data_IF_552029798675
#
_entry.id   IF_552029798675
#
_cell.length_a   1.000
_cell.length_b   1.000
_cell.length_c   1.000
_cell.angle_alpha   90.00
_cell.angle_beta   90.00
_cell.angle_gamma   90.00
#
_symmetry.space_group_name_H-M   'P 1'
#
loop_
_entity.id
_entity.type
_entity.pdbx_description
1 polymer ?
#
# COMPACT_ATOMS: atom_id res chain seq x y z
N UNK A 1 2.58 89.79 -10.11
CA UNK A 1 1.32 89.23 -9.89
C UNK A 1 1.23 87.84 -9.86
N UNK A 2 0.26 87.70 -8.79
CA UNK A 2 0.18 86.16 -8.08
C UNK A 2 1.20 85.50 -7.97
N UNK A 3 2.32 85.09 -6.61
CA UNK A 3 1.54 84.79 -5.56
C UNK A 3 1.37 83.08 -5.28
N UNK A 4 2.00 83.11 -4.13
CA UNK A 4 1.50 81.53 -3.17
C UNK A 4 1.80 80.19 -3.60
N UNK A 5 2.66 79.90 -2.52
CA UNK A 5 3.14 79.77 -1.49
C UNK A 5 3.57 78.33 -0.87
N UNK A 6 4.68 78.04 -0.61
CA UNK A 6 4.72 77.53 0.63
C UNK A 6 3.88 76.02 1.40
N UNK A 7 4.40 75.40 1.74
CA UNK A 7 5.20 74.94 2.59
C UNK A 7 5.80 73.41 3.38
N UNK A 8 6.62 72.70 3.58
CA UNK A 8 7.45 72.02 3.69
C UNK A 8 6.99 70.73 4.61
N UNK A 9 7.34 69.63 4.12
CA UNK A 9 8.25 68.73 5.12
C UNK A 9 9.04 67.60 4.68
N UNK A 10 10.53 67.78 5.15
CA UNK A 10 10.77 66.53 5.18
C UNK A 10 10.92 65.43 6.07
N UNK A 11 11.09 64.06 5.57
CA UNK A 11 11.10 62.99 5.97
C UNK A 11 11.67 61.80 5.07
N UNK A 12 12.95 61.47 5.45
CA UNK A 12 13.57 60.67 4.60
C UNK A 12 13.07 59.10 5.20
N UNK A 13 12.32 58.60 4.44
CA UNK A 13 12.21 57.00 4.78
C UNK A 13 12.87 55.87 3.37
N UNK A 14 14.05 55.59 4.60
CA UNK A 14 14.83 54.10 3.78
C UNK A 14 13.65 53.24 3.56
N UNK A 15 13.62 52.97 2.42
CA UNK A 15 13.09 51.80 1.88
C UNK A 15 13.25 50.52 1.71
N UNK A 16 13.83 49.63 2.52
CA UNK A 16 14.70 48.49 2.10
C UNK A 16 13.82 47.15 1.01
N UNK A 17 13.90 47.16 0.22
CA UNK A 17 13.28 45.96 -1.04
C UNK A 17 13.87 44.97 -0.87
N UNK A 18 13.44 44.55 0.16
CA UNK A 18 13.40 43.15 0.10
C UNK A 18 13.05 42.36 -1.17
N UNK A 19 14.06 41.47 -1.53
CA UNK A 19 13.46 40.59 -2.46
C UNK A 19 12.74 39.48 -2.03
N UNK A 20 11.79 38.86 -2.86
CA UNK A 20 10.71 38.41 -2.48
C UNK A 20 11.60 36.83 -3.33
N UNK A 21 11.76 35.94 -2.16
CA UNK A 21 12.33 34.76 -2.43
C UNK A 21 10.84 34.05 -2.10
N UNK A 22 10.24 33.17 -3.21
CA UNK A 22 8.80 32.82 -2.93
C UNK A 22 9.84 31.35 -3.04
N UNK A 23 9.57 30.70 -2.05
CA UNK A 23 10.25 29.48 -1.44
C UNK A 23 8.97 28.78 -2.04
N UNK A 24 8.47 27.97 -3.08
CA UNK A 24 7.73 27.27 -3.53
C UNK A 24 8.39 25.61 -2.60
N UNK A 25 7.55 25.25 -1.69
CA UNK A 25 7.58 24.10 -1.14
C UNK A 25 7.07 22.61 -2.32
N UNK A 26 7.64 22.15 -2.96
CA UNK A 26 7.35 20.60 -3.56
C UNK A 26 7.54 20.07 -2.37
N UNK A 27 6.81 19.60 -1.32
CA UNK A 27 6.26 18.61 -0.76
C UNK A 27 5.80 17.37 -1.93
N UNK A 28 6.78 16.56 -2.22
CA UNK A 28 5.91 14.89 -3.07
C UNK A 28 5.29 14.32 -1.95
N UNK A 29 4.19 14.68 -1.51
CA UNK A 29 3.21 13.84 -1.15
C UNK A 29 2.39 12.64 -2.04
N UNK A 30 3.37 11.67 -2.80
CA UNK A 30 2.46 10.48 -3.30
C UNK A 30 1.94 10.21 -2.25
N UNK A 31 0.99 9.83 -2.03
CA UNK A 31 -0.15 8.74 -1.97
C UNK A 31 -0.05 7.61 -2.94
N UNK A 32 0.33 6.81 -2.36
CA UNK A 32 0.41 5.76 -3.81
C UNK A 32 -1.22 5.55 -3.67
N UNK A 33 -1.59 5.87 -5.07
CA UNK A 33 -2.98 5.95 -4.77
C UNK A 33 -3.47 4.19 -5.13
N UNK A 34 -4.13 3.82 -4.28
CA UNK A 34 -4.70 2.76 -4.46
C UNK A 34 -5.52 3.10 -5.54
N UNK A 35 -5.88 1.90 -6.62
CA UNK A 35 -5.91 2.08 -7.94
C UNK A 35 -7.27 1.29 -7.51
N UNK A 36 -8.55 1.74 -7.59
CA UNK A 36 -9.88 1.41 -7.27
C UNK A 36 -9.85 0.47 -8.41
N UNK A 37 -9.95 -1.08 -8.30
CA UNK A 37 -9.98 -1.65 -9.24
C UNK A 37 -11.67 -1.62 -9.30
N UNK A 38 -12.12 -0.94 -10.27
CA UNK A 38 -13.75 -0.60 -10.15
C UNK A 38 -14.60 -1.64 -11.25
N UNK A 39 -14.07 -2.71 -11.73
CA UNK A 39 -14.30 -4.10 -12.50
C UNK A 39 -14.10 -5.04 -11.80
N UNK A 40 -14.63 -5.91 -12.10
CA UNK A 40 -14.82 -7.40 -11.33
C UNK A 40 -13.56 -7.91 -12.45
N UNK A 41 -13.45 -8.01 -12.80
CA UNK A 41 -12.15 -8.43 -13.83
C UNK A 41 -11.34 -7.31 -13.73
N UNK A 42 -9.43 -8.67 -13.87
CA UNK A 42 -8.34 -7.37 -13.62
C UNK A 42 -6.98 -8.39 -14.43
N UNK A 43 -6.53 -7.86 -15.75
CA UNK A 43 -5.68 -8.38 -16.42
C UNK A 43 -4.53 -7.33 -16.60
N UNK A 44 -3.47 -7.39 -15.73
CA UNK A 44 -2.71 -6.41 -16.03
C UNK A 44 -1.14 -6.90 -15.91
N UNK A 45 -0.01 -5.93 -16.21
CA UNK A 45 1.29 -6.24 -16.13
C UNK A 45 1.95 -5.22 -15.13
N UNK A 46 2.49 -5.03 -13.89
CA UNK A 46 3.36 -4.02 -13.76
C UNK A 46 4.27 -4.10 -13.16
N UNK A 47 5.57 -3.80 -12.66
CA UNK A 47 6.88 -3.37 -12.23
C UNK A 47 6.45 -2.51 -10.94
N UNK A 48 6.91 -2.64 -9.75
CA UNK A 48 7.19 -1.46 -8.44
C UNK A 48 7.96 -2.30 -7.46
N UNK A 49 8.40 -1.40 -6.69
CA UNK A 49 9.47 -1.91 -5.96
C UNK A 49 8.89 -1.38 -4.52
N UNK A 50 9.25 -2.72 -3.83
CA UNK A 50 8.61 -2.34 -1.84
C UNK A 50 9.12 -0.89 -1.68
N UNK A 51 7.99 -1.21 -0.55
CA UNK A 51 7.81 -0.30 0.78
C UNK A 51 7.67 -1.20 2.09
N UNK A 52 8.27 -0.38 3.13
CA UNK A 52 8.15 -0.89 4.57
C UNK A 52 6.91 -0.73 4.35
N UNK A 53 6.13 -2.57 4.91
CA UNK A 53 5.04 -2.53 5.21
C UNK A 53 4.28 -1.88 6.86
N UNK A 54 3.12 -2.89 6.97
CA UNK A 54 2.62 -2.22 8.41
C UNK A 54 3.38 -3.13 9.19
N UNK A 55 3.94 -2.23 10.13
CA UNK A 55 4.21 -3.00 11.59
C UNK A 55 3.83 -3.98 12.33
N UNK A 56 3.50 -5.26 12.44
CA UNK A 56 3.10 -5.63 13.67
C UNK A 56 3.63 -6.94 14.26
N UNK A 57 3.31 -7.44 15.07
CA UNK A 57 4.36 -8.39 15.98
C UNK A 57 5.15 -9.53 15.29
N UNK A 58 6.10 -9.88 14.93
CA UNK A 58 6.75 -10.70 14.09
C UNK A 58 6.85 -10.32 12.52
N UNK A 59 6.30 -8.81 12.08
CA UNK A 59 6.72 -8.32 10.69
C UNK A 59 7.01 -7.04 10.82
N UNK A 60 7.83 -6.63 11.65
CA UNK A 60 8.11 -4.96 12.09
C UNK A 60 9.02 -4.79 11.23
N UNK A 61 9.41 -4.86 9.81
CA UNK A 61 10.50 -4.69 9.18
C UNK A 61 9.98 -4.97 7.52
N UNK A 62 8.69 -6.06 7.43
CA UNK A 62 8.65 -6.86 6.01
C UNK A 62 8.65 -5.56 5.52
N UNK A 63 9.26 -6.17 3.85
CA UNK A 63 9.16 -4.95 2.39
C UNK A 63 7.90 -5.88 2.15
N UNK A 64 6.84 -4.61 1.26
CA UNK A 64 5.52 -5.37 0.91
C UNK A 64 5.57 -4.65 -0.38
N UNK A 65 4.92 -5.23 -1.61
CA UNK A 65 3.95 -4.62 -2.93
C UNK A 65 2.98 -5.33 -2.97
N UNK A 66 1.87 -4.31 -2.57
CA UNK A 66 0.19 -4.79 -2.79
C UNK A 66 -0.06 -5.06 -4.39
N UNK A 67 -0.47 -6.36 -4.69
CA UNK A 67 -0.71 -6.90 -6.11
C UNK A 67 -2.13 -6.68 -6.31
N UNK A 68 -3.03 -7.36 -5.40
CA UNK A 68 -4.42 -7.02 -5.72
C UNK A 68 -4.96 -6.53 -3.87
N UNK A 69 -5.33 -4.98 -3.68
CA UNK A 69 -6.24 -4.87 -2.57
C UNK A 69 -7.49 -5.99 -2.27
N UNK A 70 -7.94 -5.38 -1.33
CA UNK A 70 -9.35 -6.04 -0.86
C UNK A 70 -10.41 -5.18 -1.83
N UNK A 71 -11.12 -6.78 -2.74
CA UNK A 71 -12.20 -5.79 -3.81
C UNK A 71 -13.55 -5.28 -2.54
N UNK A 72 -13.72 -5.62 -1.58
CA UNK A 72 -15.31 -5.34 -0.87
C UNK A 72 -16.09 -5.92 -0.94
N UNK A 73 -17.72 -5.73 -0.67
CA UNK A 73 -18.50 -6.43 -1.25
C UNK A 73 -19.08 -7.54 -1.37
N UNK A 74 -18.51 -8.12 -0.38
CA UNK A 74 -18.37 -9.54 -0.13
C UNK A 74 -17.95 -10.51 -1.01
N UNK A 75 -16.92 -10.16 -1.65
CA UNK A 75 -16.06 -10.93 -3.08
C UNK A 75 -14.59 -11.46 -2.50
N UNK A 76 -14.08 -12.37 -3.14
CA UNK A 76 -12.62 -12.66 -3.39
C UNK A 76 -12.01 -12.38 -4.87
N UNK A 77 -11.25 -12.36 -4.85
CA UNK A 77 -10.21 -13.00 -6.34
C UNK A 77 -9.84 -13.85 -6.05
N UNK A 78 -10.23 -14.18 -7.38
CA UNK A 78 -9.68 -15.74 -8.13
C UNK A 78 -9.15 -15.26 -9.47
N UNK A 79 -7.71 -16.20 -9.49
CA UNK A 79 -7.05 -16.08 -10.87
C UNK A 79 -5.89 -16.28 -10.81
N UNK A 80 -4.79 -15.91 -11.66
CA UNK A 80 -3.09 -16.42 -11.63
C UNK A 80 -2.54 -15.13 -11.92
N UNK A 81 -1.37 -15.13 -11.19
CA UNK A 81 -0.23 -14.18 -11.23
C UNK A 81 1.10 -15.08 -11.55
N UNK A 82 2.02 -14.16 -12.59
CA UNK A 82 3.16 -14.24 -12.52
C UNK A 82 4.19 -13.46 -12.32
N UNK A 83 4.94 -13.97 -11.63
CA UNK A 83 6.27 -12.70 -11.10
C UNK A 83 8.29 -13.29 -11.66
N UNK A 84 8.54 -12.02 -11.55
CA UNK A 84 9.79 -11.87 -11.91
C UNK A 84 10.53 -10.95 -10.40
N UNK A 85 11.46 -11.35 -9.77
CA UNK A 85 12.09 -10.30 -8.56
C UNK A 85 13.19 -10.08 -8.30
N UNK A 86 14.13 -9.61 -8.01
CA UNK A 86 14.98 -9.28 -7.75
C UNK A 86 16.18 -9.39 -6.49
N UNK A 87 14.94 -9.90 -5.32
CA UNK A 87 14.62 -10.89 -4.37
C UNK A 87 14.29 -11.90 -4.43
N UNK A 88 14.80 -12.82 -3.60
CA UNK A 88 13.83 -14.10 -2.94
C UNK A 88 12.40 -13.48 -2.49
N UNK A 89 11.48 -13.71 -2.74
CA UNK A 89 10.03 -12.95 -2.23
C UNK A 89 9.06 -14.09 -1.80
N UNK A 90 7.93 -13.81 -0.92
CA UNK A 90 6.86 -14.77 -0.45
C UNK A 90 6.06 -14.31 -1.33
N UNK A 91 4.97 -15.29 -1.78
CA UNK A 91 3.59 -14.24 -2.16
C UNK A 91 2.63 -14.52 -1.65
N UNK A 92 2.49 -13.79 -0.61
CA UNK A 92 1.26 -13.49 0.64
C UNK A 92 -0.09 -13.73 0.14
N UNK A 93 -0.85 -14.69 0.40
CA UNK A 93 -2.28 -15.16 -0.15
C UNK A 93 -2.71 -14.58 1.91
N UNK A 94 -3.64 -13.48 1.41
CA UNK A 94 -4.15 -12.50 2.79
C UNK A 94 -5.60 -12.96 2.41
N UNK A 95 -6.13 -13.63 3.67
CA UNK A 95 -7.55 -14.24 3.86
C UNK A 95 -8.51 -13.46 5.00
N UNK A 96 -9.34 -13.01 4.66
CA UNK A 96 -10.61 -12.60 6.03
C UNK A 96 -10.64 -14.01 6.99
N UNK A 97 -10.16 -13.84 8.38
CA UNK A 97 -10.15 -15.02 9.18
C UNK A 97 -11.45 -15.05 10.06
N UNK A 98 -12.18 -16.22 10.19
CA UNK A 98 -13.81 -16.17 10.86
C UNK A 98 -13.22 -16.55 12.13
N UNK A 99 -12.61 -15.05 13.23
CA UNK A 99 -12.67 -15.48 14.63
C UNK A 99 -13.79 -16.30 15.15
N UNK A 100 -14.80 -16.29 14.75
CA UNK A 100 -15.90 -17.00 15.71
C UNK A 100 -15.99 -18.45 15.59
N UNK A 101 -14.89 -18.61 14.46
CA UNK A 101 -14.71 -20.40 14.04
C UNK A 101 -13.50 -21.18 15.25
N UNK A 102 -12.88 -20.25 15.75
CA UNK A 102 -11.77 -20.51 16.74
C UNK A 102 -12.32 -21.44 17.65
N UNK A 103 -11.60 -22.47 18.25
CA UNK A 103 -11.38 -22.48 19.58
C UNK A 103 -10.23 -22.72 20.21
N UNK A 104 -10.49 -22.93 21.40
CA UNK A 104 -8.91 -22.49 22.32
C UNK A 104 -8.15 -23.33 22.22
N UNK A 105 -7.64 -24.53 21.50
CA UNK A 105 -6.87 -25.16 21.57
C UNK A 105 -6.39 -25.27 19.84
N UNK A 106 -6.86 -24.77 19.13
CA UNK A 106 -5.80 -24.64 17.73
C UNK A 106 -6.33 -23.54 17.08
N UNK A 107 -6.35 -22.23 18.24
CA UNK A 107 -6.23 -20.64 17.28
C UNK A 107 -4.88 -20.38 17.49
N UNK A 108 -4.05 -21.02 16.77
CA UNK A 108 -2.61 -20.04 16.11
C UNK A 108 -2.17 -19.69 15.00
N UNK A 109 -3.83 -19.22 14.43
CA UNK A 109 -3.32 -18.20 13.23
C UNK A 109 -2.51 -17.44 13.52
N UNK A 110 -1.69 -16.50 12.80
CA UNK A 110 -1.15 -15.64 12.83
C UNK A 110 -2.07 -14.37 11.83
N UNK A 111 -2.22 -13.64 12.80
CA UNK A 111 -3.47 -12.12 12.94
C UNK A 111 -2.84 -11.16 12.57
N UNK A 112 -2.96 -10.26 11.15
CA UNK A 112 -2.55 -9.13 10.79
C UNK A 112 -3.80 -8.21 11.22
N UNK A 113 -3.63 -7.28 11.90
CA UNK A 113 -4.79 -6.32 12.11
C UNK A 113 -4.49 -4.87 10.81
N UNK A 114 -5.24 -4.91 9.96
CA UNK A 114 -4.47 -3.54 9.13
C UNK A 114 -5.68 -2.03 9.66
N UNK A 115 -5.23 -1.86 10.83
CA UNK A 115 -5.76 -0.45 11.06
C UNK A 115 -7.53 -0.54 12.11
N UNK A 116 -7.40 0.09 13.11
CA UNK A 116 -8.07 0.04 14.40
C UNK A 116 -9.53 -0.01 14.34
N UNK A 117 -9.83 -0.21 12.70
CA UNK A 117 -11.61 0.16 12.43
C UNK A 117 -12.46 -0.79 11.48
N UNK A 118 -11.45 -2.01 11.42
CA UNK A 118 -13.07 -3.11 10.99
C UNK A 118 -11.89 -4.70 11.38
N UNK A 119 -12.68 -5.64 11.76
CA UNK A 119 -12.55 -6.98 12.49
C UNK A 119 -11.90 -7.72 11.30
N UNK A 120 -11.48 -6.62 10.60
CA UNK A 120 -10.21 -7.62 9.11
C UNK A 120 -8.97 -8.22 9.91
N UNK A 121 -9.35 -9.44 10.50
CA UNK A 121 -7.80 -10.44 10.59
C UNK A 121 -7.45 -11.14 9.36
N UNK A 122 -6.45 -10.37 8.67
CA UNK A 122 -5.93 -10.94 7.38
C UNK A 122 -5.41 -11.94 8.11
N UNK A 123 -5.36 -13.25 7.78
CA UNK A 123 -4.57 -14.39 8.39
C UNK A 123 -3.46 -14.44 7.34
N UNK A 124 -2.14 -14.13 7.66
CA UNK A 124 -1.19 -14.79 6.43
C UNK A 124 -1.21 -16.34 6.87
N UNK A 125 -0.93 -17.43 5.84
CA UNK A 125 -0.55 -18.45 5.95
C UNK A 125 0.95 -18.76 6.89
N UNK A 126 1.07 -18.03 8.23
CA UNK A 126 2.14 -18.56 8.88
C UNK A 126 1.37 -19.60 10.01
N UNK A 127 1.05 -20.80 9.66
CA UNK A 127 1.10 -21.92 10.20
C UNK A 127 2.03 -23.50 9.72
N UNK A 128 2.80 -22.98 8.99
CA UNK A 128 4.33 -23.96 8.88
C UNK A 128 4.14 -24.26 7.43
N UNK A 129 3.81 -23.22 6.41
CA UNK A 129 4.24 -23.45 4.97
C UNK A 129 3.99 -22.05 4.65
N UNK A 130 5.36 -21.56 4.58
CA UNK A 130 5.81 -20.17 3.31
C UNK A 130 5.54 -20.35 2.14
N UNK A 131 4.71 -19.61 1.32
CA UNK A 131 5.00 -19.70 0.02
C UNK A 131 6.96 -20.11 -0.10
N UNK A 132 7.79 -20.82 -1.29
CA UNK A 132 8.47 -20.79 -1.01
C UNK A 132 9.37 -19.22 -1.49
N UNK A 133 10.78 -18.89 -0.56
CA UNK A 133 11.13 -17.75 -1.35
C UNK A 133 11.56 -17.56 -2.99
N UNK A 134 11.16 -17.04 -3.67
CA UNK A 134 11.91 -17.44 -4.99
C UNK A 134 11.63 -16.43 -6.08
N UNK A 135 12.54 -16.11 -6.63
CA UNK A 135 12.66 -14.68 -7.23
C UNK A 135 11.84 -14.84 -8.54
N UNK A 136 11.29 -15.93 -8.82
CA UNK A 136 10.18 -15.63 -9.97
C UNK A 136 9.34 -17.07 -9.70
N UNK A 137 8.03 -16.95 -10.34
CA UNK A 137 7.08 -18.07 -10.25
C UNK A 137 5.76 -17.71 -10.66
N UNK A 138 4.70 -18.76 -10.97
CA UNK A 138 3.76 -18.54 -11.01
C UNK A 138 2.83 -19.22 -9.88
N UNK A 139 1.34 -18.99 -9.97
CA UNK A 139 0.66 -19.54 -9.38
C UNK A 139 -0.54 -19.03 -9.23
N UNK A 140 -2.08 -19.62 -9.05
CA UNK A 140 -3.49 -20.06 -9.01
C UNK A 140 -3.44 -19.39 -7.61
N UNK A 141 -4.38 -18.52 -7.25
CA UNK A 141 -4.91 -18.51 -6.27
C UNK A 141 -6.74 -17.66 -5.57
N UNK A 142 -7.23 -18.10 -5.22
CA UNK A 142 -8.22 -17.36 -4.44
C UNK A 142 -8.30 -16.36 -2.86
N UNK A 143 -7.62 -15.34 -3.11
CA UNK A 143 -8.11 -14.53 -1.45
C UNK A 143 -8.10 -13.33 -2.08
N UNK A 144 -8.56 -12.60 -0.66
CA UNK A 144 -9.22 -11.57 -0.21
C UNK A 144 -8.03 -10.55 -0.65
N UNK A 145 -6.75 -10.25 -0.51
CA UNK A 145 -5.58 -9.40 -0.98
C UNK A 145 -4.20 -10.72 -1.57
N UNK A 146 -3.63 -9.86 -2.79
CA UNK A 146 -2.52 -10.63 -3.06
C UNK A 146 -1.50 -9.57 -2.95
N UNK A 147 -0.38 -9.96 -2.20
CA UNK A 147 0.48 -9.10 -2.05
C UNK A 147 1.92 -9.80 -2.28
N UNK A 148 3.22 -9.22 -2.57
CA UNK A 148 4.42 -9.76 -2.85
C UNK A 148 5.04 -9.39 -1.07
N UNK A 149 6.12 -10.47 -0.62
CA UNK A 149 6.89 -9.86 0.43
C UNK A 149 7.97 -10.52 0.56
N UNK A 150 8.97 -10.03 1.14
CA UNK A 150 9.96 -10.09 1.75
C UNK A 150 10.29 -10.71 3.38
N UNK A 151 10.43 -11.48 3.97
CA UNK A 151 10.63 -11.55 5.09
C UNK A 151 11.87 -11.09 6.03
N UNK A 152 13.09 -10.66 5.27
CA UNK A 152 14.77 -10.56 5.52
C UNK A 152 14.52 -8.80 5.72
N UNK A 153 13.81 -8.46 5.66
CA UNK A 153 13.72 -6.47 5.73
C UNK A 153 14.64 -6.08 4.33
N UNK A 154 14.63 -7.05 3.37
CA UNK A 154 15.07 -6.21 1.90
C UNK A 154 14.66 -5.92 0.78
N UNK A 155 15.01 -4.93 0.33
CA UNK A 155 13.91 -3.78 -0.61
C UNK A 155 13.86 -4.58 -1.57
N UNK A 156 13.13 -4.95 -2.43
CA UNK A 156 12.71 -5.56 -3.78
C UNK A 156 12.17 -5.34 -4.80
N UNK A 157 12.37 -5.06 -5.99
CA UNK A 157 11.65 -4.99 -7.18
C UNK A 157 10.89 -5.93 -7.75
N UNK A 158 10.11 -6.31 -7.70
CA UNK A 158 9.20 -7.34 -8.22
C UNK A 158 8.42 -6.35 -9.59
N UNK A 159 8.47 -7.65 -10.91
CA UNK A 159 6.86 -7.19 -12.25
C UNK A 159 6.88 -8.24 -11.91
N UNK A 160 5.33 -8.36 -11.91
CA UNK A 160 4.45 -9.07 -12.35
C UNK A 160 2.98 -9.36 -12.96
N UNK A 161 2.64 -10.10 -13.56
CA UNK A 161 1.67 -10.14 -14.26
C UNK A 161 0.49 -11.06 -13.64
N UNK A 162 -0.89 -10.58 -13.98
CA UNK A 162 -1.85 -11.16 -13.17
C UNK A 162 -3.25 -11.10 -13.80
N UNK A 163 -4.10 -12.07 -14.15
CA UNK A 163 -5.82 -12.28 -14.60
C UNK A 163 -6.24 -12.70 -13.55
N UNK A 164 -7.29 -12.13 -13.20
CA UNK A 164 -8.41 -12.60 -12.15
C UNK A 164 -9.91 -11.89 -12.20
N UNK A 165 -10.81 -12.56 -11.34
CA UNK A 165 -12.12 -12.23 -11.38
C UNK A 165 -12.06 -12.00 -9.99
N UNK A 166 -13.33 -10.68 -9.63
CA UNK A 166 -14.05 -11.05 -8.05
C UNK A 166 -14.83 -11.70 -8.35
N UNK A 167 -15.47 -12.27 -7.24
CA UNK A 167 -16.46 -13.76 -7.03
C UNK A 167 -16.76 -13.48 -5.93
N UNK A 168 -17.97 -13.56 -6.08
CA UNK A 168 -18.84 -13.84 -4.64
C UNK A 168 -18.54 -15.25 -3.61
N UNK A 169 -18.28 -14.56 -2.28
CA UNK A 169 -17.74 -15.51 -1.41
C UNK A 169 -19.64 -16.75 -1.30
N UNK A 170 -19.50 -17.79 -1.73
CA UNK A 170 -20.95 -18.34 -1.40
C UNK A 170 -20.82 -18.62 0.04
N UNK A 171 -21.66 -18.24 1.24
CA UNK A 171 -21.54 -19.25 2.64
C UNK A 171 -22.34 -20.24 2.72
N UNK A 172 -21.65 -21.56 2.77
CA UNK A 172 -22.00 -22.91 2.69
C UNK A 172 -21.98 -23.39 4.50
#
# INVERSE_FOLDING_TARGET
>A
MDMFAYSKNMSVISGVLFASVLAILMTSQSAAAQTLVTGDSITLRKTATSVPGIPSPGHEDHQIVMALPPKGDDKIWVGTVSWISSEPIEVGFLIAHNQSAEDEEHSKVETLTINNTSNTILASTNLTGSTPELTFGTTDFAVDQLVFHSTNNTKFTVTFALDAVAKDITNS
#
